data_IF_358505467185
#
_entry.id   IF_358505467185
#
_cell.length_a   1.000
_cell.length_b   1.000
_cell.length_c   1.000
_cell.angle_alpha   90.00
_cell.angle_beta   90.00
_cell.angle_gamma   90.00
#
_symmetry.space_group_name_H-M   'P 1'
#
loop_
_entity.id
_entity.type
_entity.pdbx_description
1 polymer ?
#
# COMPACT_ATOMS: atom_id res chain seq x y z
N UNK A 1 17.78 2.10 0.64
CA UNK A 1 16.56 2.28 1.61
C UNK A 1 15.73 1.32 0.59
N UNK A 2 15.02 0.59 1.14
CA UNK A 2 13.58 -0.51 0.65
C UNK A 2 12.76 0.32 -0.04
N UNK A 3 11.90 1.31 0.53
CA UNK A 3 11.00 2.31 0.27
C UNK A 3 11.51 3.93 0.39
N UNK A 4 11.66 4.29 -0.75
CA UNK A 4 12.49 5.94 -1.17
C UNK A 4 10.98 6.69 -0.68
N UNK A 5 11.21 8.17 -1.04
CA UNK A 5 10.29 9.40 -0.62
C UNK A 5 9.25 8.65 -2.41
N UNK A 6 8.23 8.78 -1.99
CA UNK A 6 7.25 8.85 -3.11
C UNK A 6 7.40 9.95 -3.84
N UNK A 7 8.41 10.36 -4.48
CA UNK A 7 8.59 11.16 -5.37
C UNK A 7 8.07 11.00 -7.25
N UNK A 8 7.33 11.49 -7.66
CA UNK A 8 7.11 11.43 -9.38
C UNK A 8 7.28 12.94 -10.07
N UNK A 9 7.89 12.78 -11.53
CA UNK A 9 7.16 13.54 -12.11
C UNK A 9 6.04 13.20 -12.73
N UNK A 10 5.79 11.92 -13.31
CA UNK A 10 4.33 11.45 -14.01
C UNK A 10 3.98 10.02 -13.17
N UNK A 11 2.49 10.05 -13.43
CA UNK A 11 1.87 8.65 -12.92
C UNK A 11 2.33 7.25 -13.04
N UNK A 12 2.97 7.36 -14.31
CA UNK A 12 4.00 5.97 -14.31
C UNK A 12 4.21 5.32 -13.56
N UNK A 13 4.88 6.35 -12.82
CA UNK A 13 6.17 5.89 -11.74
C UNK A 13 5.81 5.85 -10.05
N UNK A 14 4.06 6.03 -9.98
CA UNK A 14 3.58 5.82 -8.72
C UNK A 14 3.17 4.01 -8.56
N UNK A 15 3.41 3.35 -8.06
CA UNK A 15 2.99 2.32 -7.53
C UNK A 15 1.88 2.20 -6.16
N UNK A 16 1.03 0.96 -6.37
CA UNK A 16 0.60 0.87 -4.91
C UNK A 16 0.38 -0.62 -4.83
N UNK A 17 0.85 -0.99 -3.59
CA UNK A 17 0.63 -2.43 -3.23
C UNK A 17 -0.22 -2.73 -1.89
N UNK A 18 -1.11 -3.57 -1.78
CA UNK A 18 -1.96 -4.06 -0.71
C UNK A 18 -1.24 -4.76 0.47
N UNK A 19 -1.29 -3.75 1.63
CA UNK A 19 -0.37 -4.47 2.69
C UNK A 19 -0.97 -4.59 3.98
N UNK A 20 -0.45 -5.76 4.25
CA UNK A 20 -1.38 -6.83 5.53
C UNK A 20 -2.20 -7.49 5.12
N UNK A 21 -2.62 -8.40 5.91
CA UNK A 21 -4.09 -9.37 5.49
C UNK A 21 -4.95 -9.36 6.69
N UNK A 22 -6.12 -8.78 6.40
CA UNK A 22 -7.07 -8.62 7.34
C UNK A 22 -7.79 -10.40 7.62
N UNK A 23 -8.28 -10.50 9.25
CA UNK A 23 -9.16 -11.71 8.95
C UNK A 23 -10.20 -12.13 8.18
N UNK A 24 -11.02 -10.94 7.81
CA UNK A 24 -12.08 -10.90 7.23
C UNK A 24 -11.93 -11.00 5.75
N UNK A 25 -10.67 -10.97 5.03
CA UNK A 25 -10.13 -10.65 3.49
C UNK A 25 -9.65 -9.85 3.49
N UNK A 26 -9.13 -8.79 2.58
CA UNK A 26 -8.35 -8.05 1.81
C UNK A 26 -7.21 -6.86 2.67
N UNK A 27 -6.21 -6.59 2.27
CA UNK A 27 -5.70 -5.95 2.80
C UNK A 27 -5.90 -4.81 4.04
N UNK A 28 -5.04 -4.44 5.12
CA UNK A 28 -5.50 -3.49 5.92
C UNK A 28 -5.38 -1.76 5.50
N UNK A 29 -4.37 -1.71 4.18
CA UNK A 29 -3.90 -0.67 3.57
C UNK A 29 -3.66 -0.96 2.66
N UNK A 30 -3.13 0.44 1.88
CA UNK A 30 -2.71 -0.02 0.09
C UNK A 30 -0.90 1.09 0.84
N UNK A 31 -0.20 0.21 0.65
CA UNK A 31 1.69 0.93 0.40
C UNK A 31 1.59 2.09 -0.92
N UNK A 32 1.57 3.57 -0.70
CA UNK A 32 1.75 3.80 -1.87
C UNK A 32 3.27 4.30 -2.32
N UNK A 33 3.79 4.10 -3.62
CA UNK A 33 5.30 4.47 -3.64
C UNK A 33 5.89 4.92 -5.03
N UNK A 34 6.70 5.41 -5.26
CA UNK A 34 7.45 5.51 -6.38
C UNK A 34 8.78 4.63 -6.45
N UNK A 35 8.69 4.04 -8.09
CA UNK A 35 9.63 3.53 -8.81
C UNK A 35 10.87 3.92 -9.02
N UNK A 36 10.77 5.00 -8.97
CA UNK A 36 12.46 6.28 -9.55
C UNK A 36 13.23 5.85 -8.05
N UNK A 37 12.81 5.93 -6.74
CA UNK A 37 13.47 5.54 -5.43
C UNK A 37 13.51 4.56 -4.97
N UNK A 38 12.91 3.31 -5.24
CA UNK A 38 12.61 2.49 -4.71
C UNK A 38 12.94 1.10 -5.35
N UNK A 39 13.49 -0.04 -4.63
CA UNK A 39 13.24 -1.48 -5.55
C UNK A 39 12.12 -2.19 -4.99
N UNK A 40 11.22 -2.00 -6.92
CA UNK A 40 9.99 -2.15 -6.46
C UNK A 40 9.96 -3.92 -6.21
N UNK A 41 10.51 -4.55 -6.77
CA UNK A 41 10.86 -6.26 -7.07
C UNK A 41 11.08 -6.89 -5.61
N UNK A 42 12.03 -6.02 -4.87
CA UNK A 42 12.20 -6.11 -3.13
C UNK A 42 10.67 -5.48 -2.46
N UNK A 43 10.07 -4.36 -2.49
CA UNK A 43 9.68 -3.72 -1.80
C UNK A 43 8.43 -5.39 -2.22
N UNK A 44 7.74 -5.78 -3.03
CA UNK A 44 7.08 -6.91 -3.19
C UNK A 44 7.45 -7.72 -2.63
N UNK A 45 8.49 -8.75 -2.59
CA UNK A 45 8.70 -9.87 -2.20
C UNK A 45 8.68 -9.54 -0.98
N UNK A 46 8.67 -8.13 0.30
CA UNK A 46 8.43 -8.41 1.40
C UNK A 46 7.39 -7.87 1.49
N UNK A 47 6.23 -7.48 1.04
CA UNK A 47 5.41 -7.16 1.23
C UNK A 47 4.28 -8.35 0.73
N UNK A 48 4.57 -9.14 0.38
CA UNK A 48 3.93 -11.00 0.01
C UNK A 48 4.67 -11.49 1.22
N UNK A 49 5.70 -11.11 2.12
CA UNK A 49 5.92 -11.94 3.35
C UNK A 49 5.32 -11.15 4.15
N UNK A 50 4.86 -10.55 4.44
CA UNK A 50 4.33 -9.90 5.43
C UNK A 50 2.92 -10.10 5.25
N UNK A 51 2.46 -9.90 4.40
CA UNK A 51 1.12 -10.57 4.14
C UNK A 51 0.73 -11.95 4.58
N UNK A 52 1.57 -13.14 4.32
CA UNK A 52 1.64 -14.32 4.26
C UNK A 52 1.53 -14.48 6.22
N UNK A 53 2.53 -13.74 7.06
CA UNK A 53 2.61 -14.13 7.94
C UNK A 53 1.41 -12.92 8.99
N UNK A 54 0.67 -12.27 8.11
CA UNK A 54 -0.71 -11.94 9.17
C UNK A 54 -1.91 -12.92 9.02
N UNK A 55 -1.74 -13.64 7.97
CA UNK A 55 -2.33 -14.47 7.78
C UNK A 55 -2.56 -15.93 8.57
N UNK A 56 -1.25 -16.14 8.97
CA UNK A 56 -1.09 -17.35 10.06
C UNK A 56 -1.17 -17.20 10.95
N UNK A 57 -0.75 -15.71 11.60
CA UNK A 57 -0.92 -15.11 12.97
C UNK A 57 -2.13 -14.99 13.20
N UNK A 58 -3.38 -14.33 12.48
CA UNK A 58 -4.65 -14.07 12.32
C UNK A 58 -5.15 -15.71 13.02
N UNK A 59 -5.23 -16.02 11.57
CA UNK A 59 -5.56 -18.40 12.01
C UNK A 59 -5.40 -18.91 13.25
N UNK A 60 -3.57 -18.37 13.94
CA UNK A 60 -3.10 -18.93 15.13
C UNK A 60 -4.18 -18.16 16.10
N UNK A 61 -4.19 -17.18 16.39
CA UNK A 61 -4.76 -16.19 17.47
C UNK A 61 -6.24 -16.12 17.54
N UNK A 62 -6.77 -16.39 16.60
CA UNK A 62 -8.35 -16.36 16.31
C UNK A 62 -8.51 -14.21 16.08
N UNK A 63 -7.70 -13.94 15.17
CA UNK A 63 -8.34 -12.21 16.06
C UNK A 63 -9.40 -12.48 14.35
N UNK A 64 -9.68 -11.03 14.56
CA UNK A 64 -10.89 -9.79 13.87
C UNK A 64 -10.98 -9.05 13.72
N UNK A 65 -11.47 -8.48 12.97
CA UNK A 65 -11.39 -7.00 12.10
C UNK A 65 -12.97 -6.81 12.15
N UNK A 66 -13.12 -5.40 12.03
CA UNK A 66 -14.53 -4.42 11.61
C UNK A 66 -15.42 -4.94 10.23
N UNK A 67 -14.16 -6.23 9.58
CA UNK A 67 -14.65 -6.66 8.51
C UNK A 67 -15.02 -5.37 7.04
N UNK A 68 -14.70 -4.02 7.25
CA UNK A 68 -14.03 -2.94 6.45
C UNK A 68 -13.12 -3.38 5.25
N UNK A 69 -13.19 -3.08 4.15
CA UNK A 69 -12.26 -3.31 3.18
C UNK A 69 -11.28 -1.91 3.18
N UNK A 70 -10.10 -1.98 2.84
CA UNK A 70 -9.66 -1.11 2.31
C UNK A 70 -9.67 -1.08 0.94
N UNK A 71 -10.05 0.67 0.35
CA UNK A 71 -10.37 0.50 -1.18
C UNK A 71 -8.93 0.90 -1.48
N UNK A 72 -9.18 0.27 -3.02
CA UNK A 72 -7.78 0.48 -3.82
C UNK A 72 -7.61 2.01 -4.79
N UNK A 73 -6.66 2.75 -3.94
CA UNK A 73 -5.98 3.78 -4.58
C UNK A 73 -6.39 4.30 -5.85
N UNK A 74 -6.67 5.36 -6.36
CA UNK A 74 -6.48 6.24 -7.52
C UNK A 74 -5.54 6.88 -7.23
N UNK A 75 -3.97 6.51 -8.24
CA UNK A 75 -3.10 7.05 -7.91
C UNK A 75 -2.77 8.41 -9.09
N UNK A 76 -1.99 9.35 -8.66
CA UNK A 76 -2.06 10.81 -8.67
C UNK A 76 -0.60 11.11 -8.88
N UNK A 77 0.21 11.27 -9.80
CA UNK A 77 1.42 12.53 -9.36
C UNK A 77 0.91 13.73 -9.27
N UNK A 78 0.87 14.18 -7.69
CA UNK A 78 0.45 15.21 -6.98
C UNK A 78 1.28 16.24 -6.54
N UNK A 79 1.72 17.50 -7.02
CA UNK A 79 3.25 18.66 -6.65
C UNK A 79 3.98 17.77 -6.14
N UNK A 80 4.48 16.92 -7.21
CA UNK A 80 5.87 16.14 -7.19
C UNK A 80 6.00 15.13 -6.53
N UNK A 81 4.40 14.19 -5.58
CA UNK A 81 4.77 13.09 -4.73
C UNK A 81 3.15 12.48 -5.40
N UNK A 82 3.79 10.79 -5.80
CA UNK A 82 2.21 9.72 -5.59
C UNK A 82 1.74 9.86 -4.25
N UNK A 83 0.19 10.38 -4.71
CA UNK A 83 -0.99 10.12 -3.79
C UNK A 83 -1.98 9.19 -4.22
N UNK A 84 -3.19 8.87 -3.15
CA UNK A 84 -4.21 8.78 -3.60
C UNK A 84 -5.41 9.42 -3.75
N UNK A 85 -5.73 9.92 -5.07
CA UNK A 85 -6.38 11.16 -5.46
C UNK A 85 -8.00 10.65 -4.46
N UNK A 86 -8.07 9.33 -3.82
CA UNK A 86 -9.42 9.31 -3.21
C UNK A 86 -9.75 10.27 -2.24
N UNK A 87 -8.26 10.59 -1.63
CA UNK A 87 -7.98 11.03 -0.39
C UNK A 87 -7.38 12.51 -0.32
N UNK A 88 -6.86 13.36 -1.56
CA UNK A 88 -7.03 14.58 -1.61
C UNK A 88 -8.35 15.43 -1.63
N UNK A 89 -8.78 15.59 -0.14
CA UNK A 89 -10.43 16.44 -0.37
C UNK A 89 -8.91 17.63 -0.02
N UNK A 90 -10.34 18.50 -0.64
CA UNK A 90 -9.47 20.22 -0.94
C UNK A 90 -8.74 20.92 -0.16
N UNK A 91 -7.25 20.70 0.02
CA UNK A 91 -6.37 21.60 0.46
C UNK A 91 -6.58 22.95 -0.04
N UNK A 92 -7.32 24.22 1.03
CA UNK A 92 -7.19 24.88 0.47
C UNK A 92 -5.85 25.67 -0.30
#
# INVERSE_FOLDING_TARGET
>A
MLVGEANCSELNECRALPFGAKPCGGPWEYLIYSSINSDTLKIQEKVDEYNDWNEVINARYGYSSDCSQAEAPQLLCLNGKCVDRNKVEDTP
#
